data_IF_653263754932
#
_entry.id   IF_653263754932
#
_cell.length_a   1.000
_cell.length_b   1.000
_cell.length_c   1.000
_cell.angle_alpha   90.00
_cell.angle_beta   90.00
_cell.angle_gamma   90.00
#
_symmetry.space_group_name_H-M   'P 1'
#
loop_
_entity.id
_entity.type
_entity.pdbx_description
1 polymer ?
#
# COMPACT_ATOMS: atom_id res chain seq x y z
N UNK A 1 -34.00 12.46 -27.70
CA UNK A 1 -33.57 12.17 -25.95
C UNK A 1 -32.58 12.16 -25.58
N UNK A 2 -31.87 12.07 -27.17
CA UNK A 2 -30.16 11.09 -27.08
C UNK A 2 -29.65 12.05 -26.54
N UNK A 3 -29.39 13.45 -26.81
CA UNK A 3 -27.66 13.95 -27.05
C UNK A 3 -27.57 14.52 -25.72
N UNK A 4 -28.73 14.82 -24.84
CA UNK A 4 -28.08 15.54 -23.41
C UNK A 4 -27.65 15.04 -22.33
N UNK A 5 -28.17 13.73 -21.97
CA UNK A 5 -27.64 12.45 -21.34
C UNK A 5 -26.54 12.26 -21.61
N UNK A 6 -25.69 12.07 -22.59
CA UNK A 6 -24.63 11.75 -23.14
C UNK A 6 -23.28 13.58 -22.32
N UNK A 7 -24.43 14.41 -22.25
CA UNK A 7 -23.54 15.62 -21.90
C UNK A 7 -23.17 15.78 -20.46
N UNK A 8 -24.27 15.12 -19.66
CA UNK A 8 -24.44 15.04 -18.01
C UNK A 8 -23.68 14.49 -17.14
N UNK A 9 -23.36 13.73 -18.08
CA UNK A 9 -21.67 12.52 -16.74
C UNK A 9 -20.60 11.76 -17.40
N UNK A 10 -20.35 13.09 -18.72
CA UNK A 10 -18.95 12.86 -19.50
C UNK A 10 -17.91 12.50 -18.87
N UNK A 11 -17.01 13.13 -17.57
CA UNK A 11 -16.39 13.01 -16.41
C UNK A 11 -16.17 11.72 -15.80
N UNK A 12 -17.50 11.14 -15.59
CA UNK A 12 -17.59 9.99 -15.10
C UNK A 12 -17.55 8.87 -15.77
N UNK A 13 -18.16 8.89 -16.73
CA UNK A 13 -18.00 7.91 -17.82
C UNK A 13 -16.59 7.59 -18.69
N UNK A 14 -15.54 8.70 -19.05
CA UNK A 14 -14.50 9.48 -18.94
C UNK A 14 -13.50 8.35 -18.46
N UNK A 15 -13.81 8.29 -16.55
CA UNK A 15 -13.00 7.67 -15.72
C UNK A 15 -13.15 6.45 -15.77
N UNK A 16 -14.58 6.08 -15.45
CA UNK A 16 -15.25 4.54 -16.15
C UNK A 16 -14.32 3.64 -17.40
N UNK A 17 -14.66 4.87 -18.45
CA UNK A 17 -13.90 3.73 -19.71
C UNK A 17 -12.64 3.40 -19.34
N UNK A 18 -11.90 4.65 -18.74
CA UNK A 18 -10.24 4.29 -18.28
C UNK A 18 -10.44 3.06 -17.31
N UNK A 19 -11.13 2.77 -16.17
CA UNK A 19 -10.88 1.78 -15.36
C UNK A 19 -11.42 0.47 -16.09
N UNK A 20 -12.66 0.57 -16.64
CA UNK A 20 -12.90 -0.37 -17.33
C UNK A 20 -11.95 -1.15 -18.47
N UNK A 21 -11.05 -0.36 -19.19
CA UNK A 21 -10.02 -0.53 -20.21
C UNK A 21 -8.87 -1.05 -19.51
N UNK A 22 -8.46 -0.52 -18.47
CA UNK A 22 -7.03 -0.65 -17.88
C UNK A 22 -7.76 -2.20 -17.02
N UNK A 23 -8.76 -2.64 -16.25
CA UNK A 23 -9.33 -3.96 -15.82
C UNK A 23 -8.51 -4.77 -17.14
N UNK A 24 -9.66 -4.19 -18.30
CA UNK A 24 -9.88 -5.26 -19.08
C UNK A 24 -8.15 -5.41 -19.50
N UNK A 25 -7.13 -4.77 -19.74
CA UNK A 25 -6.36 -5.15 -20.12
C UNK A 25 -4.70 -5.58 -18.85
N UNK A 26 -5.50 -5.43 -17.65
CA UNK A 26 -5.01 -6.61 -16.75
C UNK A 26 -5.61 -8.19 -16.64
N UNK A 27 -6.57 -7.93 -16.96
CA UNK A 27 -7.07 -9.21 -16.83
C UNK A 27 -7.78 -9.77 -18.76
N UNK A 28 -6.55 -9.70 -19.43
CA UNK A 28 -6.58 -10.51 -20.91
C UNK A 28 -6.31 -11.48 -20.80
N UNK A 29 -5.68 -12.38 -20.13
CA UNK A 29 -5.58 -13.40 -19.95
C UNK A 29 -6.84 -14.43 -19.15
N UNK A 30 -7.47 -15.68 -19.52
CA UNK A 30 -7.55 -16.57 -18.42
C UNK A 30 -7.35 -16.29 -17.34
N UNK A 31 -5.77 -16.98 -17.31
CA UNK A 31 -4.98 -17.40 -16.06
C UNK A 31 -5.18 -16.09 -15.24
N UNK A 32 -5.04 -14.59 -15.84
CA UNK A 32 -4.70 -13.54 -15.14
C UNK A 32 -6.24 -13.59 -14.36
N UNK A 33 -7.17 -14.02 -15.30
CA UNK A 33 -8.85 -13.45 -14.84
C UNK A 33 -9.17 -14.69 -13.70
N UNK A 34 -8.92 -16.52 -13.53
CA UNK A 34 -8.55 -16.79 -12.51
C UNK A 34 -8.25 -16.22 -11.38
N UNK A 35 -6.65 -16.60 -11.33
CA UNK A 35 -6.16 -16.00 -10.42
C UNK A 35 -7.19 -14.56 -9.33
N UNK A 36 -7.50 -13.88 -10.35
CA UNK A 36 -7.75 -12.48 -9.69
C UNK A 36 -9.24 -12.73 -8.77
N UNK A 37 -10.03 -13.60 -9.78
CA UNK A 37 -11.15 -14.55 -9.31
C UNK A 37 -10.89 -14.91 -7.92
N UNK A 38 -10.02 -16.12 -7.91
CA UNK A 38 -9.78 -16.75 -6.80
C UNK A 38 -9.35 -15.96 -5.52
N UNK A 39 -8.02 -14.76 -5.96
CA UNK A 39 -7.61 -13.75 -4.55
C UNK A 39 -9.38 -12.80 -3.92
N UNK A 40 -9.91 -12.67 -4.74
CA UNK A 40 -11.11 -11.95 -4.44
C UNK A 40 -11.74 -12.77 -3.62
N UNK A 41 -12.15 -14.13 -3.57
CA UNK A 41 -13.06 -15.51 -3.03
C UNK A 41 -12.49 -15.62 -1.91
N UNK A 42 -10.43 -15.60 -1.51
CA UNK A 42 -10.50 -15.66 -0.54
C UNK A 42 -10.33 -14.76 0.28
N UNK A 43 -10.05 -13.59 -0.44
CA UNK A 43 -10.11 -12.04 0.48
C UNK A 43 -11.55 -11.58 1.48
N UNK A 44 -12.54 -12.24 0.17
CA UNK A 44 -14.00 -12.38 0.67
C UNK A 44 -14.40 -13.42 1.91
N UNK A 45 -13.46 -14.34 1.51
CA UNK A 45 -13.81 -15.63 2.82
C UNK A 45 -13.10 -15.13 4.40
N UNK A 46 -11.69 -14.70 4.00
CA UNK A 46 -11.15 -14.17 5.08
C UNK A 46 -11.58 -13.34 6.03
N UNK A 47 -12.43 -11.99 4.86
CA UNK A 47 -12.72 -11.18 5.61
C UNK A 47 -14.13 -11.38 6.34
N UNK A 48 -15.09 -12.21 5.80
CA UNK A 48 -16.06 -12.73 6.62
C UNK A 48 -15.85 -13.78 7.66
N UNK A 49 -14.65 -14.53 7.77
CA UNK A 49 -14.53 -15.27 8.76
C UNK A 49 -13.71 -14.12 10.13
N UNK A 50 -13.07 -13.38 9.76
CA UNK A 50 -12.74 -12.46 10.88
C UNK A 50 -13.77 -11.25 11.33
N UNK A 51 -15.07 -11.03 10.28
CA UNK A 51 -15.95 -10.83 11.22
C UNK A 51 -17.16 -11.22 12.08
N UNK A 52 -17.30 -13.17 11.46
CA UNK A 52 -18.06 -14.19 12.13
C UNK A 52 -17.57 -13.72 13.63
N UNK A 53 -16.29 -14.11 13.88
CA UNK A 53 -16.24 -14.76 15.92
C UNK A 53 -16.27 -13.50 16.34
N UNK A 54 -15.45 -12.31 15.98
CA UNK A 54 -15.43 -11.49 16.94
C UNK A 54 -17.27 -10.72 17.64
N UNK A 55 -17.21 -10.17 19.12
CA UNK A 55 -18.27 -9.90 19.83
C UNK A 55 -18.65 -8.69 18.97
N UNK A 56 -20.16 -8.10 18.54
CA UNK A 56 -20.11 -7.25 17.47
C UNK A 56 -19.56 -5.75 18.00
N UNK A 57 -19.57 -5.55 19.09
CA UNK A 57 -18.90 -3.84 19.55
C UNK A 57 -17.84 -3.89 19.00
N UNK A 58 -16.61 -4.78 19.04
CA UNK A 58 -15.21 -4.91 18.35
C UNK A 58 -15.40 -4.80 17.07
N UNK A 59 -16.28 -6.00 16.18
CA UNK A 59 -16.68 -5.92 14.64
C UNK A 59 -16.81 -4.75 14.28
N UNK A 60 -17.54 -4.09 15.27
CA UNK A 60 -18.66 -2.78 14.80
C UNK A 60 -17.34 -1.32 15.48
N UNK A 61 -16.63 -1.43 16.02
CA UNK A 61 -15.72 0.03 16.11
C UNK A 61 -14.59 -0.34 14.72
N UNK A 62 -14.10 -2.03 14.49
CA UNK A 62 -13.30 -2.07 12.92
C UNK A 62 -13.66 -1.54 12.17
N UNK A 63 -15.21 -2.03 11.91
CA UNK A 63 -16.07 -1.44 10.74
C UNK A 63 -16.55 0.57 10.72
N UNK A 64 -16.17 1.07 12.10
CA UNK A 64 -16.14 1.89 12.02
C UNK A 64 -14.92 2.78 11.38
N UNK A 65 -13.76 2.45 11.99
CA UNK A 65 -12.28 2.70 11.74
C UNK A 65 -12.00 2.56 9.96
N UNK A 66 -12.15 1.31 9.72
CA UNK A 66 -11.83 0.50 8.52
C UNK A 66 -12.76 1.72 7.47
N UNK A 67 -14.17 2.29 7.63
CA UNK A 67 -15.30 2.90 6.72
C UNK A 67 -14.81 4.36 6.64
N UNK A 68 -13.80 4.80 7.79
CA UNK A 68 -13.83 6.35 7.89
C UNK A 68 -12.26 6.48 7.46
N UNK A 69 -11.73 5.37 7.49
CA UNK A 69 -9.85 5.66 6.81
C UNK A 69 -10.65 5.06 5.24
N UNK A 70 -11.59 4.27 4.91
CA UNK A 70 -11.55 4.07 2.91
C UNK A 70 -12.55 5.39 2.61
N UNK A 71 -13.40 6.39 3.72
CA UNK A 71 -14.02 7.42 3.19
C UNK A 71 -12.93 8.47 3.08
N UNK A 72 -11.92 8.63 3.85
CA UNK A 72 -10.70 9.76 3.54
C UNK A 72 -10.26 9.30 2.58
N UNK A 73 -9.66 7.95 1.97
CA UNK A 73 -8.91 8.27 1.02
C UNK A 73 -9.82 7.79 -0.54
N UNK A 74 -10.90 7.54 0.02
CA UNK A 74 -11.44 8.10 -1.52
C UNK A 74 -12.08 9.43 -1.97
N UNK A 75 -12.32 10.45 -0.36
CA UNK A 75 -12.57 11.29 -0.43
C UNK A 75 -11.36 11.91 -1.47
N UNK A 76 -9.94 11.87 -0.66
CA UNK A 76 -9.08 12.68 -1.42
C UNK A 76 -8.43 12.45 -2.83
N UNK A 77 -8.85 10.80 -3.04
CA UNK A 77 -9.07 10.53 -4.38
C UNK A 77 -9.50 11.05 -5.34
N UNK A 78 -11.19 11.14 -5.18
CA UNK A 78 -11.88 12.02 -6.01
C UNK A 78 -11.93 13.40 -6.31
N UNK A 79 -11.22 14.19 -4.60
CA UNK A 79 -11.04 15.55 -5.20
C UNK A 79 -9.49 15.80 -5.66
N UNK A 80 -8.66 14.71 -5.83
CA UNK A 80 -7.55 15.08 -6.45
C UNK A 80 -8.02 14.91 -7.67
N UNK A 81 -8.40 14.06 -8.46
CA UNK A 81 -9.08 13.89 -9.51
C UNK A 81 -9.74 14.89 -10.16
N UNK A 82 -10.87 15.24 -9.44
CA UNK A 82 -11.43 16.35 -9.74
C UNK A 82 -10.67 17.61 -10.05
N UNK A 83 -9.18 18.15 -9.29
CA UNK A 83 -8.78 19.25 -9.33
C UNK A 83 -7.89 18.48 -10.82
N UNK A 84 -7.52 17.79 -10.81
CA UNK A 84 -6.62 17.19 -12.42
C UNK A 84 -7.50 17.68 -13.92
N UNK A 85 -8.81 17.62 -13.51
CA UNK A 85 -9.53 17.83 -14.33
C UNK A 85 -9.96 18.97 -14.56
N UNK A 86 -9.57 19.77 -13.77
CA UNK A 86 -9.36 21.21 -13.44
C UNK A 86 -8.58 21.88 -14.43
N UNK A 87 -7.51 21.21 -13.98
CA UNK A 87 -5.89 22.42 -14.16
C UNK A 87 -5.77 21.50 -15.51
N UNK A 88 -5.57 19.76 -15.75
CA UNK A 88 -4.95 19.57 -17.16
C UNK A 88 -5.46 18.73 -17.57
N UNK A 89 -7.04 18.53 -17.38
CA UNK A 89 -8.36 17.59 -18.14
C UNK A 89 -8.48 17.91 -19.85
N UNK A 90 -8.85 17.27 -20.52
CA UNK A 90 -9.57 17.44 -21.69
C UNK A 90 -10.92 17.87 -21.26
N UNK A 91 -11.03 17.78 -20.42
CA UNK A 91 -12.40 18.16 -19.67
C UNK A 91 -13.09 19.09 -19.15
N UNK A 92 -11.73 20.03 -19.00
CA UNK A 92 -11.69 21.23 -17.80
C UNK A 92 -12.36 21.93 -17.57
N UNK A 93 -13.26 22.33 -18.73
CA UNK A 93 -14.56 23.31 -18.90
C UNK A 93 -15.46 22.93 -18.32
N UNK A 94 -16.08 21.40 -17.98
CA UNK A 94 -16.66 20.66 -17.46
C UNK A 94 -16.46 20.03 -16.11
N UNK A 95 -14.96 20.38 -15.36
CA UNK A 95 -14.58 19.98 -14.27
C UNK A 95 -14.83 21.32 -13.31
N UNK A 96 -14.76 22.50 -14.01
CA UNK A 96 -15.44 24.01 -13.27
C UNK A 96 -16.52 24.11 -12.67
N UNK A 97 -17.56 23.59 -13.20
CA UNK A 97 -18.79 23.50 -13.09
C UNK A 97 -19.39 23.16 -11.93
N UNK A 98 -20.10 23.76 -10.91
CA UNK A 98 -20.16 23.00 -9.92
C UNK A 98 -21.13 22.12 -9.68
N UNK A 99 -22.10 22.18 -10.72
CA UNK A 99 -23.14 20.84 -10.82
C UNK A 99 -22.65 19.58 -11.49
N UNK A 100 -22.09 19.93 -12.45
CA UNK A 100 -20.88 18.59 -12.84
C UNK A 100 -19.97 18.19 -11.77
N UNK A 101 -19.65 19.01 -11.09
CA UNK A 101 -18.24 18.39 -10.02
C UNK A 101 -18.82 17.48 -8.84
N UNK A 102 -20.46 18.22 -8.33
CA UNK A 102 -21.15 17.82 -7.36
C UNK A 102 -21.80 16.22 -8.11
N UNK A 103 -22.07 15.91 -9.51
CA UNK A 103 -22.84 14.96 -10.05
C UNK A 103 -21.26 13.73 -9.77
N UNK A 104 -19.95 14.14 -10.08
CA UNK A 104 -19.15 13.64 -10.37
C UNK A 104 -18.54 12.84 -9.01
N UNK A 105 -19.18 13.74 -8.04
CA UNK A 105 -18.81 13.15 -6.57
C UNK A 105 -19.57 12.37 -5.84
N UNK A 106 -20.85 12.60 -6.14
CA UNK A 106 -22.06 11.51 -5.75
C UNK A 106 -22.25 10.43 -6.73
N UNK A 107 -21.88 10.43 -8.29
CA UNK A 107 -21.22 9.20 -8.37
C UNK A 107 -19.83 7.90 -8.22
N UNK A 108 -19.08 9.02 -7.75
CA UNK A 108 -17.64 8.68 -7.23
C UNK A 108 -17.70 7.44 -6.21
N UNK A 109 -18.69 8.76 -5.22
CA UNK A 109 -18.75 7.96 -3.20
C UNK A 109 -19.63 6.93 -3.78
N UNK A 110 -20.93 7.23 -4.42
CA UNK A 110 -21.84 6.05 -4.60
C UNK A 110 -21.20 4.51 -5.32
N UNK A 111 -20.21 4.66 -6.40
CA UNK A 111 -19.79 3.37 -6.39
C UNK A 111 -18.85 2.55 -5.37
N UNK A 112 -17.94 4.00 -4.40
CA UNK A 112 -17.35 3.56 -3.31
C UNK A 112 -18.48 2.76 -2.20
N UNK A 113 -19.49 3.60 -2.17
CA UNK A 113 -20.49 2.91 -1.25
C UNK A 113 -20.46 1.40 -1.81
N UNK A 114 -21.08 1.47 -2.81
CA UNK A 114 -21.95 -0.03 -3.64
C UNK A 114 -20.67 -0.66 -3.13
N UNK A 115 -19.39 -1.12 -3.36
CA UNK A 115 -18.30 -1.74 -2.65
C UNK A 115 -18.22 -2.13 -1.72
N UNK A 116 -18.17 -0.64 -0.85
CA UNK A 116 -18.39 -1.08 0.60
C UNK A 116 -20.13 -1.63 0.81
N UNK A 117 -20.66 -1.85 0.47
CA UNK A 117 -22.26 -2.50 0.98
C UNK A 117 -21.58 -3.75 0.45
N UNK A 118 -21.67 -4.10 -0.58
CA UNK A 118 -21.18 -5.73 -0.96
C UNK A 118 -20.04 -6.22 -0.04
N UNK A 119 -19.14 -5.72 -0.18
CA UNK A 119 -18.42 -6.18 0.96
C UNK A 119 -18.48 -6.84 2.38
N UNK A 120 -19.04 -5.45 3.00
CA UNK A 120 -19.72 -5.59 4.55
C UNK A 120 -21.00 -6.49 4.83
N UNK A 121 -21.88 -6.71 3.23
CA UNK A 121 -22.88 -7.68 3.28
C UNK A 121 -21.91 -9.06 3.39
N UNK A 122 -21.04 -9.36 2.62
CA UNK A 122 -20.54 -10.70 2.66
C UNK A 122 -19.93 -11.04 3.96
N UNK A 123 -19.01 -9.49 4.49
CA UNK A 123 -18.50 -9.86 6.33
C UNK A 123 -19.89 -10.46 6.99
N UNK A 124 -20.17 -9.22 7.53
CA UNK A 124 -21.51 -9.30 8.23
C UNK A 124 -22.34 -8.39 7.89
N UNK A 125 -23.61 -8.90 7.51
CA UNK A 125 -24.87 -7.45 7.32
C UNK A 125 -25.30 -6.53 8.13
N UNK A 126 -24.97 -6.84 9.18
CA UNK A 126 -25.60 -6.47 10.67
C UNK A 126 -24.31 -4.79 10.79
N UNK A 127 -23.09 -4.97 9.90
CA UNK A 127 -22.34 -4.03 9.96
C UNK A 127 -22.55 -2.70 9.16
N UNK A 128 -23.12 -2.57 8.39
CA UNK A 128 -23.60 -1.77 6.85
C UNK A 128 -24.05 -0.50 7.92
N UNK A 129 -24.69 -0.32 8.60
CA UNK A 129 -25.24 0.45 9.79
C UNK A 129 -24.15 1.24 9.97
N UNK A 130 -22.98 0.90 10.39
CA UNK A 130 -21.76 1.71 10.99
C UNK A 130 -21.29 2.05 9.72
N UNK A 131 -20.86 0.98 8.57
CA UNK A 131 -19.65 1.16 7.66
C UNK A 131 -20.10 2.46 6.98
N UNK A 132 -21.35 2.15 6.68
CA UNK A 132 -21.72 3.17 5.48
C UNK A 132 -21.76 4.90 6.06
N UNK A 133 -22.02 5.05 7.13
CA UNK A 133 -22.31 6.33 7.84
C UNK A 133 -20.85 6.79 8.17
N UNK A 134 -19.83 5.38 8.87
CA UNK A 134 -18.19 6.25 8.87
C UNK A 134 -17.56 6.72 7.60
N UNK A 135 -17.89 5.60 6.53
CA UNK A 135 -17.33 6.34 4.72
C UNK A 135 -17.79 7.63 4.60
N UNK A 136 -18.93 7.78 4.51
CA UNK A 136 -19.55 9.30 4.53
C UNK A 136 -19.04 10.46 5.36
N UNK A 137 -18.43 10.07 6.94
CA UNK A 137 -17.59 11.09 7.51
C UNK A 137 -16.55 11.05 7.66
N UNK A 138 -15.85 9.70 7.09
CA UNK A 138 -14.34 10.09 6.89
C UNK A 138 -14.47 11.15 5.30
N UNK A 139 -14.81 10.43 3.97
CA UNK A 139 -14.68 11.59 3.21
C UNK A 139 -15.20 13.02 3.09
N UNK A 140 -16.27 13.18 3.95
CA UNK A 140 -17.12 14.67 4.31
C UNK A 140 -15.98 15.22 4.68
N UNK A 141 -15.25 14.65 6.34
CA UNK A 141 -13.93 15.01 6.55
C UNK A 141 -12.90 15.83 5.75
N UNK A 142 -12.57 14.63 4.55
CA UNK A 142 -11.67 15.09 3.62
C UNK A 142 -11.77 16.20 2.82
N UNK A 143 -13.21 16.55 2.87
CA UNK A 143 -13.97 17.20 1.60
C UNK A 143 -13.84 18.75 2.75
N UNK A 144 -14.26 18.87 4.12
CA UNK A 144 -13.86 20.17 5.01
C UNK A 144 -12.54 20.19 4.92
N UNK A 145 -11.73 19.38 5.25
CA UNK A 145 -10.08 19.51 5.46
C UNK A 145 -9.49 20.66 4.14
N UNK A 146 -10.33 20.23 2.82
CA UNK A 146 -9.59 20.59 1.63
C UNK A 146 -10.23 21.80 1.10
N UNK A 147 -11.63 23.00 1.77
CA UNK A 147 -11.82 23.64 1.57
C UNK A 147 -11.98 24.30 2.21
N UNK A 148 -11.46 24.10 3.68
CA UNK A 148 -11.37 25.12 4.99
C UNK A 148 -9.46 25.33 4.90
N UNK A 149 -9.22 24.38 4.45
CA UNK A 149 -7.18 24.63 4.71
C UNK A 149 -6.97 25.58 3.62
N UNK A 150 -6.46 26.89 3.74
CA UNK A 150 -5.54 27.55 3.30
C UNK A 150 -5.07 26.47 2.53
N UNK A 151 -4.00 26.82 1.25
CA UNK A 151 -3.22 26.16 0.79
C UNK A 151 -2.21 26.36 1.53
N UNK A 152 -1.99 25.56 2.72
CA UNK A 152 -0.77 25.57 3.85
C UNK A 152 0.15 24.99 2.82
N UNK A 153 1.28 25.48 1.85
CA UNK A 153 2.43 24.73 1.35
C UNK A 153 2.12 23.19 1.98
N UNK A 154 1.85 22.39 1.29
CA UNK A 154 1.58 20.90 1.94
C UNK A 154 3.01 20.69 2.46
N UNK A 155 2.45 20.60 3.49
CA UNK A 155 4.04 19.85 4.12
C UNK A 155 4.56 19.30 3.46
N UNK A 156 6.02 19.61 2.98
CA UNK A 156 6.70 19.69 1.95
C UNK A 156 7.09 18.72 2.01
N UNK A 157 6.87 16.93 1.87
CA UNK A 157 6.66 15.96 1.98
C UNK A 157 8.43 15.35 2.91
N UNK A 158 8.10 15.47 3.63
CA UNK A 158 9.51 15.60 4.28
C UNK A 158 10.33 14.66 3.81
N UNK A 159 10.91 14.54 2.82
CA UNK A 159 11.64 13.80 2.10
C UNK A 159 13.03 13.91 2.89
N UNK A 160 13.99 12.95 3.43
CA UNK A 160 14.92 12.95 3.89
C UNK A 160 16.00 13.73 2.85
N UNK A 161 16.92 14.83 2.96
CA UNK A 161 17.86 15.36 2.27
C UNK A 161 18.40 14.34 1.51
N UNK A 162 19.04 15.08 0.32
CA UNK A 162 19.10 14.13 -0.76
C UNK A 162 21.05 13.33 -0.31
N UNK A 163 21.43 14.22 0.42
CA UNK A 163 22.84 13.69 1.10
C UNK A 163 22.10 12.21 2.03
N UNK A 164 21.24 12.42 2.96
CA UNK A 164 20.83 11.59 3.60
C UNK A 164 19.85 10.09 3.06
N UNK A 165 19.22 10.39 2.10
CA UNK A 165 19.07 9.38 0.91
C UNK A 165 20.61 8.41 0.63
N UNK A 166 21.65 9.39 0.32
CA UNK A 166 23.03 8.47 -0.32
C UNK A 166 23.16 7.58 1.10
N UNK A 167 23.66 8.49 1.73
CA UNK A 167 23.97 7.85 3.31
C UNK A 167 23.74 6.18 3.54
N UNK A 168 21.95 6.59 3.43
CA UNK A 168 21.20 5.62 4.24
C UNK A 168 21.62 4.13 2.95
N UNK A 169 21.88 4.18 1.91
CA UNK A 169 22.40 3.48 0.75
C UNK A 169 23.85 2.56 0.98
N UNK A 170 24.20 3.44 1.60
CA UNK A 170 25.77 3.06 1.79
C UNK A 170 26.02 1.84 2.96
N UNK A 171 26.82 0.33 2.66
CA UNK A 171 26.73 -0.47 3.80
C UNK A 171 27.15 0.18 5.07
N UNK A 172 27.90 1.32 5.28
CA UNK A 172 28.16 2.03 6.72
C UNK A 172 26.69 2.12 7.62
N UNK A 173 25.55 2.85 6.90
CA UNK A 173 24.46 3.00 7.54
C UNK A 173 23.81 1.93 7.91
N UNK A 174 23.86 0.63 7.43
CA UNK A 174 23.41 -0.38 7.62
C UNK A 174 24.12 -0.75 9.11
N UNK A 175 25.42 -1.03 9.33
CA UNK A 175 26.15 -0.96 10.32
C UNK A 175 25.99 -0.13 11.64
N UNK A 176 25.78 1.28 11.46
CA UNK A 176 25.23 2.01 12.34
C UNK A 176 23.78 1.70 12.60
N UNK A 177 23.34 1.43 12.04
CA UNK A 177 21.76 1.21 12.14
C UNK A 177 21.66 -0.56 13.29
N UNK A 178 22.84 -1.45 12.71
CA UNK A 178 22.98 -2.38 13.79
C UNK A 178 23.45 -1.69 15.08
N UNK A 179 24.58 -1.10 15.14
CA UNK A 179 25.26 -0.59 16.58
C UNK A 179 24.11 -0.02 17.31
N UNK A 180 23.03 0.98 16.65
CA UNK A 180 22.13 1.47 17.43
C UNK A 180 21.08 0.42 18.04
N UNK A 181 20.45 -0.34 17.14
CA UNK A 181 19.69 -1.19 17.74
C UNK A 181 19.89 -2.54 18.65
N UNK A 182 21.29 -2.96 18.61
CA UNK A 182 22.22 -3.22 19.46
C UNK A 182 22.33 -2.64 21.06
N UNK A 183 22.92 -1.05 21.21
CA UNK A 183 22.97 -0.62 22.06
C UNK A 183 21.27 -0.40 22.91
N UNK A 184 20.38 -0.42 21.94
CA UNK A 184 19.35 -0.54 22.71
C UNK A 184 18.54 -1.33 23.00
N UNK A 185 18.92 -2.71 22.35
CA UNK A 185 18.94 -3.74 23.31
C UNK A 185 19.00 -4.15 24.72
N UNK A 186 20.84 -3.27 24.38
CA UNK A 186 21.26 -3.71 26.04
C UNK A 186 20.73 -2.75 26.92
N UNK A 187 20.42 -2.10 26.57
CA UNK A 187 19.54 -0.92 27.71
C UNK A 187 18.29 -1.43 28.21
N UNK A 188 17.30 -2.19 27.37
CA UNK A 188 15.74 -2.63 27.01
C UNK A 188 15.87 -3.78 27.74
N UNK A 189 17.33 -4.66 27.57
CA UNK A 189 17.03 -6.02 28.70
C UNK A 189 17.19 -5.46 30.14
N UNK A 190 17.62 -4.11 30.53
CA UNK A 190 16.85 -3.92 32.07
C UNK A 190 15.99 -3.88 32.67
N UNK A 191 14.89 -3.86 31.08
CA UNK A 191 13.48 -3.40 31.45
C UNK A 191 12.53 -4.38 31.39
N UNK A 192 13.05 -6.12 31.56
CA UNK A 192 12.55 -7.20 31.34
C UNK A 192 12.35 -7.42 29.87
N UNK A 193 11.70 -8.78 29.78
CA UNK A 193 11.30 -9.86 28.33
C UNK A 193 10.87 -9.22 27.75
N UNK A 194 9.58 -8.29 28.30
CA UNK A 194 8.16 -8.74 27.49
C UNK A 194 8.48 -6.56 26.60
N UNK A 195 9.49 -5.98 27.36
CA UNK A 195 10.20 -4.83 26.71
C UNK A 195 10.85 -4.69 25.90
N UNK A 196 11.73 -5.86 26.42
CA UNK A 196 12.83 -5.98 25.15
C UNK A 196 12.14 -6.73 23.62
N UNK A 197 11.53 -7.36 23.67
CA UNK A 197 10.66 -7.89 22.40
C UNK A 197 9.93 -6.95 21.89
N UNK A 198 9.19 -6.28 22.49
CA UNK A 198 8.57 -5.04 21.53
C UNK A 198 9.58 -4.17 21.37
N UNK A 199 10.90 -3.88 21.92
CA UNK A 199 11.57 -2.68 21.35
C UNK A 199 12.37 -3.58 20.47
N UNK A 200 12.51 -4.56 20.68
CA UNK A 200 13.40 -5.52 19.03
C UNK A 200 12.20 -5.20 17.55
N UNK A 201 11.19 -5.48 18.07
CA UNK A 201 9.98 -5.44 17.10
C UNK A 201 9.59 -4.22 16.45
N UNK A 202 9.68 -3.07 17.47
CA UNK A 202 9.38 -1.78 17.05
C UNK A 202 11.03 -0.91 15.92
N UNK A 203 11.56 -1.19 16.88
CA UNK A 203 13.31 -0.99 16.14
C UNK A 203 13.69 -1.43 14.95
N UNK A 204 13.66 -2.55 15.25
CA UNK A 204 13.96 -3.38 13.83
C UNK A 204 13.10 -3.23 11.99
N UNK A 205 11.87 -2.61 12.76
CA UNK A 205 11.06 -2.92 11.77
C UNK A 205 11.22 -0.94 11.43
N UNK A 206 11.43 -0.26 11.79
CA UNK A 206 11.79 1.37 11.72
C UNK A 206 12.65 1.14 11.09
N UNK A 207 14.39 0.76 11.51
CA UNK A 207 15.68 0.70 11.01
C UNK A 207 15.46 0.37 9.71
N UNK A 208 14.99 -1.31 9.06
CA UNK A 208 14.80 -1.93 8.24
C UNK A 208 13.92 -1.10 6.73
N UNK A 209 13.16 -0.43 7.63
CA UNK A 209 12.08 0.57 6.50
C UNK A 209 13.25 1.82 6.13
N UNK A 210 13.39 2.19 7.40
CA UNK A 210 14.54 3.77 6.70
C UNK A 210 15.50 3.47 5.82
N UNK A 211 16.50 2.23 6.26
CA UNK A 211 17.18 1.79 5.02
C UNK A 211 16.73 1.23 3.47
N UNK A 212 15.41 0.45 3.61
CA UNK A 212 14.74 0.30 2.43
C UNK A 212 13.86 1.12 1.47
N UNK A 213 14.84 2.39 1.76
CA UNK A 213 13.74 3.57 1.24
C UNK A 213 13.90 3.59 -0.19
N UNK A 214 12.85 3.34 -0.83
CA UNK A 214 12.97 3.19 -2.43
C UNK A 214 12.46 4.33 -3.15
N UNK A 215 13.22 4.98 -4.07
CA UNK A 215 13.11 5.90 -5.18
C UNK A 215 12.38 5.58 -6.24
N UNK A 216 11.18 6.30 -6.82
CA UNK A 216 10.53 5.66 -7.86
C UNK A 216 11.41 5.97 -8.85
N UNK A 217 11.99 7.30 -9.18
CA UNK A 217 12.62 8.05 -9.93
C UNK A 217 14.35 7.13 -10.45
N UNK A 218 14.61 6.39 -9.69
CA UNK A 218 16.17 6.12 -9.33
C UNK A 218 15.43 4.13 -10.03
N UNK A 219 14.63 3.51 -9.73
CA UNK A 219 13.93 2.61 -10.12
C UNK A 219 13.95 2.85 -11.87
N UNK A 220 13.13 3.68 -12.10
CA UNK A 220 12.74 4.05 -13.69
C UNK A 220 13.69 4.12 -14.69
N UNK A 221 14.87 5.05 -13.62
CA UNK A 221 16.52 5.72 -14.65
C UNK A 221 16.72 4.21 -14.56
N UNK A 222 16.89 3.43 -13.74
CA UNK A 222 17.42 2.08 -13.37
C UNK A 222 17.15 1.13 -14.52
N UNK A 223 15.89 0.99 -14.88
CA UNK A 223 14.84 0.18 -16.00
C UNK A 223 15.07 0.45 -16.93
N UNK A 224 14.75 1.76 -17.47
CA UNK A 224 15.28 2.68 -18.99
C UNK A 224 16.82 1.98 -19.36
N UNK A 225 17.89 2.46 -17.99
CA UNK A 225 19.63 2.14 -18.35
C UNK A 225 19.64 0.35 -18.37
N UNK A 226 18.36 -0.24 -19.11
CA UNK A 226 18.94 -1.75 -19.04
C UNK A 226 19.38 -2.61 -17.65
N UNK A 227 18.83 -1.89 -16.31
CA UNK A 227 19.06 -3.24 -15.21
C UNK A 227 18.27 -4.00 -14.91
N UNK A 228 18.35 -5.24 -14.86
CA UNK A 228 17.32 -6.35 -14.03
C UNK A 228 16.86 -5.48 -13.02
N UNK A 229 15.63 -6.21 -12.36
CA UNK A 229 14.88 -6.24 -11.57
C UNK A 229 15.75 -6.33 -10.02
N UNK A 230 17.01 -7.70 -10.68
CA UNK A 230 17.68 -8.54 -9.44
C UNK A 230 18.38 -7.56 -8.98
N UNK A 231 18.87 -6.22 -10.37
CA UNK A 231 20.42 -5.68 -9.86
C UNK A 231 19.80 -4.16 -9.10
N UNK A 232 18.37 -3.75 -9.29
CA UNK A 232 17.63 -2.70 -8.82
C UNK A 232 17.51 -2.77 -7.18
N UNK A 233 16.74 -4.37 -7.02
CA UNK A 233 16.81 -4.81 -5.66
C UNK A 233 17.79 -4.74 -4.95
N UNK A 234 18.94 -5.36 -5.12
CA UNK A 234 20.39 -5.35 -4.41
C UNK A 234 20.68 -3.94 -4.32
N UNK A 235 20.69 -3.05 -5.58
CA UNK A 235 21.07 -1.84 -4.90
C UNK A 235 20.44 -1.31 -4.00
N UNK A 236 19.23 -1.22 -3.73
CA UNK A 236 18.47 -1.07 -2.64
C UNK A 236 18.80 -1.76 -1.34
N UNK A 237 18.78 -3.08 -1.47
CA UNK A 237 19.26 -3.44 -0.34
C UNK A 237 20.81 -3.58 0.15
N UNK A 238 21.76 -3.03 -0.35
CA UNK A 238 23.16 -2.58 0.04
C UNK A 238 23.26 -2.31 1.57
N UNK A 239 22.46 -1.84 2.51
CA UNK A 239 22.61 -1.42 3.25
C UNK A 239 21.65 -2.67 4.42
N UNK A 240 21.17 -3.07 4.28
CA UNK A 240 20.15 -4.12 4.74
C UNK A 240 21.04 -5.14 5.19
N UNK A 241 21.49 -5.37 3.82
CA UNK A 241 22.61 -6.67 3.88
C UNK A 241 23.69 -6.66 5.33
N UNK A 242 24.14 -6.21 5.34
CA UNK A 242 25.04 -5.79 6.75
C UNK A 242 24.57 -5.62 8.10
N UNK A 243 23.30 -4.65 8.14
CA UNK A 243 22.25 -4.62 9.31
C UNK A 243 22.13 -5.72 9.90
N UNK A 244 21.16 -6.86 8.99
CA UNK A 244 21.25 -8.12 9.10
C UNK A 244 22.08 -9.41 9.40
N UNK A 245 23.09 -9.10 8.58
CA UNK A 245 24.47 -9.92 9.08
C UNK A 245 25.11 -9.74 10.15
N UNK A 246 25.04 -8.48 10.79
CA UNK A 246 25.63 -8.26 11.76
C UNK A 246 24.57 -8.54 13.21
N UNK A 247 23.15 -7.57 13.04
CA UNK A 247 22.30 -8.07 14.28
C UNK A 247 21.36 -9.24 14.56
N UNK A 248 21.68 -10.04 13.04
CA UNK A 248 20.92 -11.45 13.69
C UNK A 248 22.00 -12.56 14.47
N UNK A 249 22.90 -12.69 14.17
CA UNK A 249 24.37 -13.34 14.70
C UNK A 249 24.16 -12.86 16.14
N UNK A 250 24.80 -11.37 16.36
CA UNK A 250 24.92 -11.01 18.09
C UNK A 250 23.31 -11.27 18.92
N UNK A 251 22.45 -10.73 18.07
CA UNK A 251 21.34 -10.95 18.79
C UNK A 251 20.59 -12.56 19.43
N UNK A 252 21.08 -13.38 18.40
CA UNK A 252 20.89 -14.80 18.73
C UNK A 252 22.39 -14.99 19.91
N UNK A 253 23.12 -14.62 20.13
CA UNK A 253 24.19 -14.95 21.34
C UNK A 253 24.08 -14.09 22.20
N UNK A 254 23.74 -13.18 22.28
CA UNK A 254 23.52 -11.80 23.02
C UNK A 254 22.30 -12.01 24.17
N UNK A 255 20.76 -12.20 23.32
CA UNK A 255 19.64 -11.19 23.42
C UNK A 255 18.76 -12.87 23.28
N UNK A 256 19.18 -14.04 22.92
CA UNK A 256 18.58 -15.16 22.72
C UNK A 256 17.75 -15.45 21.47
N UNK A 257 17.69 -16.45 21.35
CA UNK A 257 17.09 -16.88 19.90
C UNK A 257 15.43 -15.73 19.45
N UNK A 258 14.68 -15.74 20.69
CA UNK A 258 13.22 -15.44 20.25
C UNK A 258 13.85 -13.64 19.25
N UNK A 259 14.94 -13.03 20.06
CA UNK A 259 14.95 -11.42 19.13
C UNK A 259 15.38 -11.73 18.11
N UNK A 260 16.74 -12.84 17.94
CA UNK A 260 17.49 -13.37 16.39
C UNK A 260 16.26 -13.18 15.46
N UNK A 261 15.42 -14.35 15.76
CA UNK A 261 14.25 -14.57 15.01
C UNK A 261 13.55 -13.18 14.77
N UNK A 262 12.92 -12.64 15.47
CA UNK A 262 12.10 -11.16 15.39
C UNK A 262 12.63 -10.22 13.94
N UNK A 263 14.24 -10.45 14.54
CA UNK A 263 15.41 -9.42 13.24
C UNK A 263 15.06 -9.88 12.09
N UNK A 264 15.55 -11.52 12.08
CA UNK A 264 15.47 -12.01 10.34
C UNK A 264 14.31 -11.89 10.05
N UNK A 265 12.96 -11.99 10.84
CA UNK A 265 12.09 -11.86 10.02
C UNK A 265 10.97 -11.10 9.53
N UNK A 266 11.84 -9.68 10.41
CA UNK A 266 11.54 -8.52 10.12
C UNK A 266 12.43 -7.96 8.50
N UNK A 267 13.80 -8.25 8.45
CA UNK A 267 14.41 -7.93 7.41
C UNK A 267 14.17 -8.82 6.41
N UNK A 268 13.79 -10.31 6.15
CA UNK A 268 12.89 -10.71 5.21
C UNK A 268 11.65 -10.20 4.76
N UNK A 269 10.88 -9.83 5.42
CA UNK A 269 9.97 -9.01 5.34
C UNK A 269 9.80 -7.48 4.95
N UNK A 270 10.41 -7.18 5.15
CA UNK A 270 11.73 -5.51 4.46
C UNK A 270 11.99 -5.73 2.98
N UNK A 271 12.46 -7.09 2.75
CA UNK A 271 12.71 -7.13 1.60
C UNK A 271 12.35 -7.95 0.41
N UNK A 272 11.15 -8.32 1.30
CA UNK A 272 10.22 -8.94 -0.06
C UNK A 272 9.60 -7.40 -0.07
N UNK A 273 8.84 -6.46 0.65
CA UNK A 273 8.65 -5.33 0.27
C UNK A 273 9.20 -4.68 -0.30
N UNK A 274 10.99 -4.47 -0.32
CA UNK A 274 11.37 -3.77 -1.18
C UNK A 274 11.58 -4.26 -2.63
N UNK A 275 11.14 -6.01 -2.84
CA UNK A 275 11.31 -6.15 -4.08
C UNK A 275 10.10 -6.04 -4.51
N UNK A 276 8.84 -6.36 -4.24
CA UNK A 276 7.48 -5.81 -4.60
C UNK A 276 7.29 -4.42 -5.16
N UNK A 277 8.37 -3.32 -4.05
CA UNK A 277 8.30 -2.28 -4.34
C UNK A 277 8.72 -1.74 -5.82
N UNK A 278 10.05 -2.09 -5.68
CA UNK A 278 10.92 -1.99 -7.04
C UNK A 278 9.98 -2.91 -8.31
N UNK A 279 9.67 -4.43 -8.12
CA UNK A 279 8.79 -4.66 -9.52
C UNK A 279 7.33 -3.59 -9.88
N UNK A 280 7.19 -3.74 -8.64
CA UNK A 280 5.72 -2.44 -8.91
C UNK A 280 5.92 -1.13 -9.46
N UNK A 281 7.05 -0.28 -9.21
CA UNK A 281 7.47 0.79 -9.45
C UNK A 281 7.96 0.55 -11.17
N UNK A 282 8.52 -0.37 -11.80
CA UNK A 282 8.80 -0.62 -12.81
C UNK A 282 7.71 -0.86 -13.85
N UNK A 283 6.42 -1.23 -13.35
CA UNK A 283 5.21 -2.03 -14.16
C UNK A 283 4.23 -0.99 -14.35
N UNK A 284 4.15 0.26 -13.05
CA UNK A 284 3.00 1.14 -13.05
C UNK A 284 3.78 2.49 -12.21
N UNK A 285 2.69 3.65 -12.64
CA UNK A 285 3.18 5.18 -11.78
C UNK A 285 2.75 4.92 -10.22
N UNK A 286 3.86 5.57 -9.76
CA UNK A 286 4.12 5.72 -8.17
C UNK A 286 2.86 5.38 -7.37
N UNK A 287 1.48 6.01 -7.72
CA UNK A 287 0.67 5.86 -6.82
C UNK A 287 -0.25 4.70 -6.68
N UNK A 288 0.02 4.50 -8.16
CA UNK A 288 -0.96 2.88 -8.27
C UNK A 288 0.06 1.32 -7.55
N UNK A 289 1.26 1.55 -7.95
CA UNK A 289 2.70 1.07 -7.54
C UNK A 289 2.33 0.80 -5.70
N UNK A 290 2.02 2.51 -5.21
CA UNK A 290 1.81 1.85 -3.84
C UNK A 290 0.75 1.28 -3.36
N UNK A 291 -0.36 2.22 -4.11
CA UNK A 291 -1.75 1.32 -3.79
C UNK A 291 -1.75 -0.21 -3.65
N UNK A 292 -0.96 -0.61 -4.60
CA UNK A 292 -1.24 -2.39 -5.32
C UNK A 292 -0.03 -2.89 -4.30
N UNK A 293 1.14 -2.50 -3.86
CA UNK A 293 2.17 -2.98 -2.94
C UNK A 293 1.32 -2.79 -1.24
N UNK A 294 0.47 -1.35 -0.96
CA UNK A 294 -0.11 -1.68 0.33
C UNK A 294 -0.80 -3.02 0.35
N UNK A 295 -2.17 -3.08 -0.97
CA UNK A 295 -2.58 -4.35 -0.96
C UNK A 295 -2.22 -5.58 -1.18
N UNK A 296 -0.99 -5.88 -0.96
CA UNK A 296 -0.59 -7.22 -1.34
C UNK A 296 0.25 -6.91 0.11
N UNK A 297 0.80 -6.02 0.78
CA UNK A 297 1.33 -6.29 2.22
C UNK A 297 -0.17 -6.57 2.89
N UNK A 298 -1.45 -5.97 2.84
CA UNK A 298 -2.50 -6.47 3.64
C UNK A 298 -2.81 -7.82 3.52
N UNK A 299 -2.75 -8.77 2.13
CA UNK A 299 -2.68 -9.85 2.16
C UNK A 299 -1.71 -10.88 2.53
N UNK A 300 -0.70 -9.83 2.73
CA UNK A 300 0.54 -11.15 3.51
C UNK A 300 0.47 -10.87 4.72
N UNK A 301 -0.14 -9.63 5.53
CA UNK A 301 -0.20 -9.90 6.81
C UNK A 301 -1.53 -10.82 7.18
N UNK A 302 -2.67 -10.75 6.51
CA UNK A 302 -3.66 -11.78 6.42
C UNK A 302 -3.30 -12.88 6.32
N UNK A 303 -2.72 -13.59 5.30
CA UNK A 303 -1.82 -14.73 5.48
C UNK A 303 -1.28 -14.95 6.78
N UNK A 304 -0.34 -14.24 6.87
CA UNK A 304 0.50 -14.43 8.30
C UNK A 304 -0.67 -14.91 9.63
N UNK A 305 -1.23 -14.10 9.47
CA UNK A 305 -2.92 -14.02 10.67
C UNK A 305 -3.25 -15.49 10.64
N UNK A 306 -4.20 -16.00 9.15
CA UNK A 306 -4.87 -16.98 9.25
C UNK A 306 -4.04 -18.19 9.02
N UNK A 307 -3.16 -18.69 8.06
CA UNK A 307 -2.35 -19.36 8.06
C UNK A 307 -1.44 -19.01 7.16
N UNK A 308 -0.61 -19.36 8.71
CA UNK A 308 0.75 -18.98 8.64
C UNK A 308 1.56 -19.92 7.93
N UNK A 309 1.55 -20.90 7.36
CA UNK A 309 1.92 -22.08 6.85
C UNK A 309 1.95 -21.34 5.34
N UNK A 310 0.23 -20.99 4.86
CA UNK A 310 0.74 -20.11 3.47
C UNK A 310 1.32 -19.19 3.01
N UNK A 311 1.50 -18.20 3.92
CA UNK A 311 2.43 -16.71 3.66
C UNK A 311 3.96 -17.27 2.47
N UNK A 312 4.20 -17.71 2.93
CA UNK A 312 5.20 -18.47 1.72
C UNK A 312 5.28 -18.47 0.30
N UNK A 313 4.18 -19.56 0.56
CA UNK A 313 3.46 -19.61 -1.11
C UNK A 313 2.51 -18.23 -1.72
N UNK A 314 2.17 -17.48 -1.01
CA UNK A 314 1.18 -16.12 -1.44
C UNK A 314 2.06 -14.94 -1.43
N UNK A 315 3.53 -14.78 -0.85
CA UNK A 315 4.20 -14.31 -1.17
C UNK A 315 5.48 -14.51 -2.50
N UNK A 316 5.69 -15.87 -2.79
CA UNK A 316 6.11 -16.10 -3.47
C UNK A 316 5.60 -16.08 -4.99
N UNK A 317 3.56 -15.96 -4.87
CA UNK A 317 2.61 -16.36 -6.24
C UNK A 317 2.95 -14.98 -6.23
N UNK A 318 2.93 -13.62 -5.53
CA UNK A 318 2.61 -12.23 -5.27
C UNK A 318 3.75 -11.72 -6.65
N UNK A 319 4.89 -12.26 -5.95
CA UNK A 319 6.42 -11.95 -6.63
C UNK A 319 6.79 -12.26 -7.94
N UNK A 320 6.75 -13.62 -7.89
CA UNK A 320 6.17 -14.37 -9.49
C UNK A 320 5.40 -13.91 -10.55
N UNK A 321 4.37 -13.56 -10.00
CA UNK A 321 2.99 -12.52 -10.98
C UNK A 321 3.36 -11.64 -11.46
N UNK A 322 4.57 -10.50 -10.42
CA UNK A 322 5.04 -9.19 -10.87
C UNK A 322 6.08 -9.30 -11.41
N UNK A 323 6.84 -10.02 -11.52
CA UNK A 323 8.38 -10.49 -12.18
C UNK A 323 7.53 -10.95 -13.52
N UNK A 324 6.84 -11.52 -13.71
CA UNK A 324 6.31 -12.24 -15.14
C UNK A 324 5.89 -10.94 -15.92
N UNK A 325 4.98 -10.00 -15.29
CA UNK A 325 4.33 -9.10 -16.29
C UNK A 325 5.60 -8.00 -16.44
N UNK A 326 6.75 -7.94 -15.56
CA UNK A 326 7.86 -7.03 -15.33
C UNK A 326 8.47 -7.32 -16.58
N UNK A 327 8.77 -8.95 -16.94
CA UNK A 327 9.71 -9.15 -17.75
C UNK A 327 9.21 -9.07 -19.63
N UNK A 328 7.52 -9.14 -19.21
CA UNK A 328 6.96 -8.91 -20.39
C UNK A 328 6.70 -7.36 -20.76
N UNK A 329 7.01 -6.15 -20.32
CA UNK A 329 7.24 -5.23 -20.33
C UNK A 329 8.36 -4.57 -20.49
N UNK A 330 9.33 -5.07 -20.09
CA UNK A 330 10.92 -4.78 -20.45
C UNK A 330 11.09 -4.37 -21.74
N UNK A 331 10.45 -4.94 -23.01
CA UNK A 331 10.68 -4.54 -24.44
C UNK A 331 10.13 -3.80 -24.90
N UNK A 332 8.98 -2.88 -23.97
CA UNK A 332 7.94 -1.90 -24.42
C UNK A 332 9.06 -0.36 -24.33
N UNK A 333 10.04 -0.20 -23.29
CA UNK A 333 10.45 1.18 -22.62
C UNK A 333 12.16 1.00 -23.31
N UNK A 334 12.27 0.06 -24.24
CA UNK A 334 13.58 0.66 -24.67
C UNK A 334 13.15 0.38 -26.56
#
# INVERSE_FOLDING_TARGET
>A
MGASETRRDRLFHHDWRIAVNSARATFAGWQDRLIAGTMLLIAMTVVRSWFTDPPWRIAAWVALGAGIVVGMVAGRLVAARLRFHGSDGLLAAEALQSLTRRRYMAASHGAGIAVLAATTLIARPSLLIISAPAYLAGAFAVHMITNLARPVPAIRKARPGWTVRRWLRQPGAGIVAAMILLLSLLWANTLGTNALIAVVGIEVILLALTLTLVDDSVVRFMTIAGHGARAIVLHHAQSLLPFTGLAVPICLVAFGPVAAGIVAAASIATLLLLAARVLAYRLYGKRFADLLVSIHAGVLLLAGYAAPIALPFVAIAILWQLQRRGAAKTWLLA
#
